data_IF_026884917784
#
_entry.id   IF_026884917784
#
_cell.length_a   1.000
_cell.length_b   1.000
_cell.length_c   1.000
_cell.angle_alpha   90.00
_cell.angle_beta   90.00
_cell.angle_gamma   90.00
#
_symmetry.space_group_name_H-M   'P 1'
#
loop_
_entity.id
_entity.type
_entity.pdbx_description
1 polymer ?
#
# COMPACT_ATOMS: atom_id res chain seq x y z
N UNK A 1 -3.57 43.45 28.82
CA UNK A 1 -3.60 42.07 30.02
C UNK A 1 -3.50 41.00 29.05
N UNK A 2 -2.97 39.92 28.57
CA UNK A 2 -2.44 39.04 27.69
C UNK A 2 -3.22 37.86 28.81
N UNK A 3 -4.06 36.85 28.28
CA UNK A 3 -4.32 35.94 29.11
C UNK A 3 -3.61 34.89 28.81
N UNK A 4 -2.43 34.59 29.68
CA UNK A 4 -1.30 33.47 29.35
C UNK A 4 -2.10 32.42 29.59
N UNK A 5 -3.31 31.98 29.72
CA UNK A 5 -3.71 30.47 30.63
C UNK A 5 -4.62 29.99 29.44
N UNK A 6 -4.98 30.42 28.13
CA UNK A 6 -5.45 30.48 26.91
C UNK A 6 -4.55 29.64 26.20
N UNK A 7 -3.45 29.37 26.29
CA UNK A 7 -2.42 29.05 25.66
C UNK A 7 -1.88 27.50 26.11
N UNK A 8 -2.81 26.15 25.95
CA UNK A 8 -2.76 25.06 26.51
C UNK A 8 -2.58 23.95 25.21
N UNK A 9 -1.55 23.97 24.38
CA UNK A 9 -1.08 23.51 23.48
C UNK A 9 -1.73 22.59 23.53
N UNK A 10 -2.55 21.42 22.60
CA UNK A 10 -2.99 20.55 22.44
C UNK A 10 -1.69 19.42 22.42
N UNK A 11 -1.76 19.09 23.42
CA UNK A 11 -0.72 17.83 23.46
C UNK A 11 -0.54 16.67 22.76
N UNK A 12 -0.45 16.69 21.33
CA UNK A 12 -0.28 15.21 20.44
C UNK A 12 0.45 14.72 20.93
N UNK A 13 -0.05 13.36 21.47
CA UNK A 13 0.59 12.10 22.01
C UNK A 13 2.07 11.84 21.61
N UNK A 14 2.97 12.22 22.84
CA UNK A 14 4.32 11.90 22.01
C UNK A 14 4.68 10.86 21.34
N UNK A 15 5.68 10.27 20.91
CA UNK A 15 6.01 8.87 20.25
C UNK A 15 6.40 7.75 21.47
N UNK A 16 6.72 8.72 22.43
CA UNK A 16 7.19 7.66 23.52
C UNK A 16 5.61 7.15 24.68
N UNK A 17 4.44 8.03 24.44
CA UNK A 17 3.20 7.51 25.55
C UNK A 17 2.62 6.18 23.81
N UNK A 18 3.12 5.99 22.92
CA UNK A 18 2.59 4.62 22.20
C UNK A 18 3.11 3.67 22.49
N UNK A 19 4.47 3.45 22.70
CA UNK A 19 5.17 2.08 23.34
C UNK A 19 5.32 2.38 24.69
N UNK A 20 4.86 1.25 25.22
CA UNK A 20 5.33 1.12 27.11
C UNK A 20 5.76 1.29 27.70
N UNK A 21 6.88 2.55 27.62
CA UNK A 21 7.77 3.05 28.15
C UNK A 21 7.47 4.75 29.19
N UNK A 22 7.84 4.59 29.93
CA UNK A 22 8.06 6.22 31.42
C UNK A 22 8.67 7.06 30.40
N UNK A 23 7.97 8.45 30.39
CA UNK A 23 8.02 9.54 29.57
C UNK A 23 9.10 10.24 30.27
N UNK A 24 10.13 10.87 30.20
CA UNK A 24 10.90 11.63 31.04
C UNK A 24 9.96 13.07 31.18
N UNK A 25 10.67 13.73 32.14
CA UNK A 25 10.28 15.27 32.18
C UNK A 25 11.20 16.36 32.50
N UNK A 26 11.35 17.15 32.03
CA UNK A 26 12.57 18.50 32.45
C UNK A 26 11.66 19.20 33.17
N UNK A 27 12.72 19.61 34.49
CA UNK A 27 12.34 20.80 34.89
C UNK A 27 13.44 22.14 34.48
N UNK A 28 12.40 23.16 34.03
CA UNK A 28 13.16 24.02 33.17
C UNK A 28 12.71 25.41 34.95
N UNK A 29 14.07 25.73 34.90
CA UNK A 29 14.71 26.19 36.31
C UNK A 29 14.32 27.63 36.53
N UNK A 30 13.61 28.22 35.61
CA UNK A 30 12.82 29.40 35.84
C UNK A 30 11.95 29.33 35.69
N UNK A 31 10.74 28.08 35.34
CA UNK A 31 9.33 28.03 34.98
C UNK A 31 8.77 27.21 36.46
N UNK A 32 9.98 26.41 37.04
CA UNK A 32 9.33 25.50 38.16
C UNK A 32 8.13 24.53 37.45
N UNK A 33 7.90 24.40 35.93
CA UNK A 33 6.88 23.56 35.38
C UNK A 33 7.74 22.31 34.63
N UNK A 34 7.23 21.33 35.05
CA UNK A 34 7.83 19.75 34.56
C UNK A 34 7.11 19.68 32.80
N UNK A 35 7.75 19.73 31.88
CA UNK A 35 7.40 19.73 30.69
C UNK A 35 8.24 18.54 30.08
N UNK A 36 6.93 17.41 29.56
CA UNK A 36 7.51 16.13 29.08
C UNK A 36 9.07 16.14 27.79
N UNK A 37 9.63 15.75 27.81
CA UNK A 37 10.42 16.02 26.83
C UNK A 37 10.31 14.80 25.53
N UNK A 38 9.00 14.00 25.57
CA UNK A 38 8.96 13.05 24.15
C UNK A 38 10.00 12.28 23.95
N UNK A 39 10.75 11.81 25.35
CA UNK A 39 11.26 10.75 25.30
C UNK A 39 11.20 9.69 26.26
N UNK A 40 11.94 8.54 26.40
CA UNK A 40 11.53 7.57 27.55
C UNK A 40 12.59 8.09 28.69
N UNK A 41 12.27 7.66 29.90
CA UNK A 41 13.14 7.84 30.71
C UNK A 41 14.44 7.47 30.49
N UNK A 42 15.79 8.25 30.46
CA UNK A 42 17.24 8.00 30.17
C UNK A 42 18.03 7.76 31.24
N UNK A 43 18.64 6.85 31.18
CA UNK A 43 19.73 6.21 32.24
C UNK A 43 20.76 7.40 33.10
N UNK A 44 21.32 7.81 31.74
CA UNK A 44 21.54 9.24 31.74
C UNK A 44 21.27 10.20 30.53
N UNK A 45 21.36 11.29 30.95
CA UNK A 45 21.78 12.45 29.62
C UNK A 45 23.14 13.20 30.00
N UNK A 46 23.60 13.85 28.60
CA UNK A 46 24.58 14.88 28.60
C UNK A 46 23.76 15.53 27.22
N UNK A 47 23.81 17.28 27.42
CA UNK A 47 23.67 18.19 26.71
C UNK A 47 24.62 18.87 26.40
N UNK A 48 24.98 19.48 25.34
CA UNK A 48 25.69 19.83 24.65
C UNK A 48 25.19 21.03 23.61
N UNK A 49 25.36 22.26 24.07
CA UNK A 49 25.12 23.17 22.77
C UNK A 49 26.59 24.28 22.52
N UNK A 50 26.25 24.65 20.94
CA UNK A 50 27.75 24.68 20.27
C UNK A 50 26.99 25.70 19.61
N UNK A 51 27.76 26.96 19.40
CA UNK A 51 27.48 27.86 18.41
C UNK A 51 28.42 28.63 17.85
N UNK A 52 29.15 28.30 16.52
CA UNK A 52 30.07 29.23 15.77
C UNK A 52 29.86 29.36 14.50
N UNK A 53 30.21 30.49 14.36
CA UNK A 53 30.17 31.86 12.80
C UNK A 53 30.33 30.50 11.77
N UNK A 54 29.70 30.37 10.69
CA UNK A 54 29.94 29.37 9.75
C UNK A 54 30.00 28.11 10.26
N UNK A 55 29.79 27.26 11.13
CA UNK A 55 29.78 26.30 11.31
C UNK A 55 28.32 25.24 10.51
N UNK A 56 29.09 24.22 9.63
CA UNK A 56 27.63 22.98 9.08
C UNK A 56 27.88 22.33 10.39
N UNK A 57 26.55 22.12 10.30
CA UNK A 57 26.18 20.42 11.28
C UNK A 57 26.74 19.28 10.87
N UNK A 58 27.38 18.82 9.55
CA UNK A 58 27.40 17.84 8.99
C UNK A 58 28.71 17.51 9.44
N UNK A 59 29.90 18.56 10.01
CA UNK A 59 31.10 18.51 10.66
C UNK A 59 30.89 17.72 12.30
N UNK A 60 29.81 18.41 13.09
CA UNK A 60 29.66 17.53 14.43
C UNK A 60 29.06 16.19 14.35
N UNK A 61 28.33 16.57 13.37
CA UNK A 61 27.46 14.51 12.97
C UNK A 61 28.55 14.04 12.54
N UNK A 62 28.96 14.07 11.76
CA UNK A 62 29.95 13.30 10.82
C UNK A 62 31.39 12.74 12.31
N UNK A 63 31.82 13.48 13.23
CA UNK A 63 32.97 13.41 14.28
C UNK A 63 32.22 12.57 15.07
N UNK A 64 30.94 13.00 15.49
CA UNK A 64 30.07 11.56 16.58
C UNK A 64 29.92 10.62 16.26
N UNK A 65 29.42 10.56 15.23
CA UNK A 65 29.30 9.32 14.23
C UNK A 65 30.06 8.43 14.09
N UNK A 66 31.43 8.67 13.42
CA UNK A 66 32.70 8.08 13.67
C UNK A 66 33.57 7.74 14.76
N UNK A 67 33.21 8.83 15.82
CA UNK A 67 34.25 7.98 17.29
C UNK A 67 32.95 7.25 17.82
N UNK A 68 31.60 7.00 17.91
CA UNK A 68 30.52 6.59 18.02
C UNK A 68 31.05 4.61 17.02
N UNK A 69 31.28 4.71 15.91
CA UNK A 69 31.64 3.23 14.66
C UNK A 69 32.65 2.90 15.43
N UNK A 70 33.99 3.69 15.05
CA UNK A 70 34.93 3.43 14.83
C UNK A 70 35.96 2.87 16.83
N UNK A 71 35.87 4.34 17.35
CA UNK A 71 36.24 4.17 19.06
C UNK A 71 35.25 3.71 19.79
N UNK A 72 34.06 3.52 19.10
CA UNK A 72 32.80 2.82 20.60
C UNK A 72 32.83 1.54 20.47
N UNK A 73 32.68 1.35 19.03
CA UNK A 73 32.53 0.09 18.32
C UNK A 73 30.48 0.17 18.41
N UNK A 74 30.06 1.00 18.41
CA UNK A 74 28.57 0.74 18.05
C UNK A 74 27.98 0.53 16.71
N UNK A 75 26.62 -0.40 16.16
CA UNK A 75 25.59 -0.54 15.42
C UNK A 75 25.35 0.86 15.57
N UNK A 76 25.22 1.94 14.26
CA UNK A 76 24.22 2.97 14.09
C UNK A 76 23.52 3.21 13.07
N UNK A 77 22.55 3.26 13.66
CA UNK A 77 21.34 3.39 12.75
C UNK A 77 20.23 4.72 12.72
N UNK A 78 20.73 5.62 11.86
CA UNK A 78 19.48 6.85 11.79
C UNK A 78 18.37 6.72 11.89
N UNK A 79 17.11 6.98 12.33
CA UNK A 79 16.24 6.85 12.91
C UNK A 79 14.93 8.51 12.17
N UNK A 80 15.53 9.11 12.23
CA UNK A 80 14.83 10.23 11.68
C UNK A 80 15.79 11.40 11.23
N UNK A 81 15.87 12.27 10.06
CA UNK A 81 15.96 13.06 9.73
C UNK A 81 15.10 14.60 9.31
N UNK A 82 14.46 15.53 9.94
CA UNK A 82 13.48 16.50 9.84
C UNK A 82 14.25 17.79 9.76
N UNK A 83 13.91 17.91 8.20
CA UNK A 83 13.92 19.41 7.76
C UNK A 83 13.10 20.47 8.13
N UNK A 84 13.10 21.31 8.31
CA UNK A 84 12.13 22.43 8.76
C UNK A 84 13.00 23.91 8.23
N UNK A 85 12.16 25.11 7.46
CA UNK A 85 12.51 25.69 7.15
C UNK A 85 11.07 27.18 7.06
N UNK A 86 11.57 27.86 7.46
CA UNK A 86 10.80 29.24 7.47
C UNK A 86 9.99 29.13 5.80
N UNK A 87 9.07 29.56 5.83
CA UNK A 87 7.93 29.85 4.58
C UNK A 87 8.34 31.09 3.62
N UNK A 88 9.14 31.72 3.95
CA UNK A 88 9.91 33.04 3.41
C UNK A 88 11.42 32.38 3.11
N UNK A 89 11.44 31.14 3.23
CA UNK A 89 13.36 31.13 3.02
C UNK A 89 13.16 30.42 1.30
N UNK A 90 14.96 30.21 0.86
CA UNK A 90 15.01 29.99 -0.29
C UNK A 90 14.33 28.63 -0.26
N UNK A 91 15.24 28.08 0.77
CA UNK A 91 14.85 26.69 1.25
C UNK A 91 13.40 25.99 1.10
N UNK A 92 12.58 26.26 1.92
CA UNK A 92 11.15 26.39 1.66
C UNK A 92 10.99 26.51 0.48
N UNK A 93 11.44 27.31 -0.10
CA UNK A 93 10.62 27.67 -1.91
C UNK A 93 11.12 26.35 -2.84
N UNK A 94 12.95 26.13 -2.29
CA UNK A 94 12.97 24.80 -3.11
C UNK A 94 12.26 23.11 -2.71
N UNK A 95 12.17 23.48 -1.64
CA UNK A 95 11.91 22.12 -1.17
C UNK A 95 10.09 22.07 -1.75
N UNK A 96 9.15 23.11 -1.83
CA UNK A 96 8.00 23.10 -2.42
C UNK A 96 7.74 23.12 -3.99
N UNK A 97 8.87 23.60 -4.66
CA UNK A 97 9.16 23.20 -5.82
C UNK A 97 9.20 21.29 -6.28
N UNK A 98 10.10 21.08 -5.50
CA UNK A 98 10.48 19.79 -5.67
C UNK A 98 9.39 18.53 -4.77
N UNK A 99 9.01 18.79 -4.16
CA UNK A 99 7.33 18.74 -3.50
C UNK A 99 6.17 18.67 -4.61
N UNK A 100 5.87 19.72 -4.90
CA UNK A 100 5.14 19.91 -6.60
C UNK A 100 5.27 19.04 -7.33
N UNK A 101 6.32 19.06 -8.25
CA UNK A 101 6.64 18.02 -9.14
C UNK A 101 6.57 16.61 -8.72
N UNK A 102 6.72 15.87 -7.26
CA UNK A 102 6.33 14.82 -7.39
C UNK A 102 5.01 14.78 -7.05
N UNK A 103 4.27 15.38 -6.32
CA UNK A 103 2.81 15.57 -6.10
C UNK A 103 2.55 15.64 -7.52
N UNK A 104 2.67 16.14 -8.57
CA UNK A 104 2.22 16.70 -9.88
C UNK A 104 2.18 14.96 -10.41
N UNK A 105 3.69 14.17 -9.95
CA UNK A 105 3.65 12.90 -11.02
C UNK A 105 2.45 11.88 -10.19
N UNK A 106 2.51 11.90 -8.74
CA UNK A 106 1.58 11.27 -8.67
C UNK A 106 0.23 10.89 -8.45
N UNK A 107 -0.29 12.47 -9.06
CA UNK A 107 -1.99 12.65 -9.84
C UNK A 107 -1.77 12.46 -10.99
N UNK A 108 -0.84 12.01 -11.77
CA UNK A 108 -0.68 12.14 -13.17
C UNK A 108 -0.76 10.45 -13.14
N UNK A 109 -0.04 9.76 -12.11
CA UNK A 109 -0.15 8.26 -12.65
C UNK A 109 -1.32 7.83 -11.61
N UNK A 110 -1.99 8.36 -10.93
CA UNK A 110 -3.10 8.10 -9.80
C UNK A 110 -4.37 8.05 -11.18
N UNK A 111 -4.08 9.06 -11.81
CA UNK A 111 -5.34 9.82 -12.56
C UNK A 111 -5.57 8.39 -13.67
N UNK A 112 -3.99 8.02 -14.36
CA UNK A 112 -4.11 7.58 -15.15
C UNK A 112 -4.28 5.71 -14.45
N UNK A 113 -4.30 5.58 -13.58
CA UNK A 113 -4.46 3.95 -12.25
C UNK A 113 -6.21 4.02 -12.71
N UNK A 114 -6.38 5.58 -12.09
CA UNK A 114 -8.08 5.70 -11.83
C UNK A 114 -9.00 5.00 -13.89
N UNK A 115 -8.24 5.78 -14.78
CA UNK A 115 -8.99 5.44 -16.12
C UNK A 115 -8.78 3.79 -16.31
N UNK A 116 -7.25 3.34 -16.14
CA UNK A 116 -7.21 1.87 -16.71
C UNK A 116 -8.41 1.22 -15.63
N UNK A 117 -8.10 1.44 -14.11
CA UNK A 117 -9.53 0.95 -13.67
C UNK A 117 -10.59 0.94 -13.58
N UNK A 118 -11.30 1.80 -14.38
CA UNK A 118 -12.83 2.64 -15.22
C UNK A 118 -12.92 1.14 -16.30
N UNK A 119 -11.77 1.08 -17.26
CA UNK A 119 -11.66 0.09 -19.01
C UNK A 119 -11.38 -1.03 -17.69
N UNK A 120 -11.07 -1.40 -16.86
CA UNK A 120 -11.08 -3.25 -16.44
C UNK A 120 -13.13 -3.32 -15.81
N UNK A 121 -13.99 -2.27 -15.38
CA UNK A 121 -15.30 -2.38 -15.03
C UNK A 121 -15.60 -3.01 -16.44
N UNK A 122 -15.58 -2.17 -17.64
CA UNK A 122 -16.28 -2.49 -19.15
C UNK A 122 -15.94 -3.87 -19.32
N UNK A 123 -14.32 -3.77 -19.44
CA UNK A 123 -13.70 -5.44 -19.92
C UNK A 123 -14.44 -6.26 -18.89
N UNK A 124 -14.92 -6.53 -17.66
CA UNK A 124 -14.83 -7.06 -16.83
C UNK A 124 -17.14 -7.65 -17.32
N UNK A 125 -17.37 -6.39 -17.46
CA UNK A 125 -18.52 -6.23 -17.75
C UNK A 125 -19.18 -7.15 -19.26
N UNK A 126 -18.22 -6.77 -20.43
CA UNK A 126 -17.96 -7.34 -21.90
C UNK A 126 -17.64 -9.05 -21.49
N UNK A 127 -16.76 -9.23 -20.73
CA UNK A 127 -16.98 -10.66 -20.39
C UNK A 127 -18.02 -11.19 -20.23
N UNK A 128 -18.52 -11.18 -19.13
CA UNK A 128 -19.32 -11.57 -18.63
C UNK A 128 -20.83 -11.29 -19.91
N UNK A 129 -20.82 -10.45 -20.30
CA UNK A 129 -22.27 -10.79 -21.43
C UNK A 129 -21.69 -11.54 -22.44
N UNK A 130 -20.39 -11.58 -23.14
CA UNK A 130 -19.68 -12.59 -24.04
C UNK A 130 -19.88 -14.18 -23.01
N UNK A 131 -19.59 -14.13 -22.08
CA UNK A 131 -20.11 -16.04 -21.44
C UNK A 131 -21.57 -16.75 -21.29
N UNK A 132 -21.89 -15.02 -21.17
CA UNK A 132 -23.92 -15.08 -20.85
C UNK A 132 -24.10 -15.82 -22.08
N UNK A 133 -23.50 -15.26 -23.25
CA UNK A 133 -23.62 -15.28 -24.84
C UNK A 133 -23.39 -16.81 -24.92
N UNK A 134 -22.00 -16.98 -25.01
CA UNK A 134 -21.74 -18.19 -24.73
C UNK A 134 -22.25 -19.39 -24.41
N UNK A 135 -22.90 -19.53 -23.49
CA UNK A 135 -23.65 -20.39 -22.58
C UNK A 135 -24.67 -20.87 -23.29
N UNK A 136 -25.66 -19.66 -24.07
CA UNK A 136 -26.56 -20.25 -24.82
C UNK A 136 -26.03 -20.90 -26.13
N UNK A 137 -24.56 -21.11 -26.71
CA UNK A 137 -24.20 -21.73 -27.78
C UNK A 137 -23.86 -23.29 -27.19
N UNK A 138 -23.02 -23.18 -25.85
CA UNK A 138 -22.91 -24.33 -25.13
C UNK A 138 -24.43 -25.02 -25.09
N UNK A 139 -25.13 -24.12 -24.45
CA UNK A 139 -26.55 -25.51 -24.48
C UNK A 139 -27.13 -25.59 -25.47
N UNK A 140 -26.81 -24.97 -26.75
CA UNK A 140 -27.49 -25.59 -27.92
C UNK A 140 -26.64 -26.83 -28.28
N UNK A 141 -25.30 -26.46 -28.25
CA UNK A 141 -24.63 -27.74 -28.89
C UNK A 141 -24.86 -29.35 -28.27
N UNK A 142 -24.92 -29.26 -26.75
CA UNK A 142 -25.03 -30.47 -25.44
C UNK A 142 -26.42 -31.33 -26.22
N UNK A 143 -26.27 -32.27 -26.32
CA UNK A 143 -27.62 -33.06 -26.76
C UNK A 143 -27.68 -33.60 -25.67
N UNK A 144 -27.48 -33.96 -24.52
CA UNK A 144 -28.41 -34.01 -22.64
C UNK A 144 -28.61 -32.67 -22.42
N UNK A 145 -28.31 -31.33 -22.42
CA UNK A 145 -29.00 -30.57 -21.86
C UNK A 145 -30.52 -30.26 -22.18
N UNK A 146 -31.45 -30.08 -21.04
CA UNK A 146 -32.96 -30.11 -21.05
C UNK A 146 -33.04 -28.41 -21.42
N UNK A 147 -32.13 -27.71 -21.37
CA UNK A 147 -32.18 -25.92 -22.15
C UNK A 147 -32.11 -26.19 -23.43
N UNK A 148 -31.84 -26.99 -23.87
CA UNK A 148 -31.19 -27.14 -25.01
C UNK A 148 -31.91 -26.27 -26.37
N UNK A 149 -33.69 -27.01 -26.58
CA UNK A 149 -34.68 -26.12 -26.87
C UNK A 149 -34.85 -24.35 -26.70
N UNK A 150 -35.05 -24.30 -25.32
CA UNK A 150 -34.83 -22.87 -25.03
C UNK A 150 -33.44 -22.15 -25.68
N UNK A 151 -32.49 -23.06 -25.98
CA UNK A 151 -31.25 -22.18 -26.53
C UNK A 151 -31.54 -22.22 -27.62
N UNK A 152 -31.87 -23.02 -28.61
CA UNK A 152 -31.90 -22.85 -29.59
C UNK A 152 -32.85 -22.04 -30.26
N UNK A 153 -34.50 -21.47 -29.59
CA UNK A 153 -35.14 -20.69 -29.71
C UNK A 153 -34.65 -19.12 -29.56
N UNK A 154 -33.81 -18.91 -28.24
CA UNK A 154 -32.88 -17.86 -28.42
C UNK A 154 -31.91 -17.50 -29.25
N UNK A 155 -31.07 -18.31 -29.54
CA UNK A 155 -30.20 -18.24 -30.48
C UNK A 155 -31.07 -17.53 -32.19
N UNK A 156 -31.98 -18.01 -32.45
CA UNK A 156 -32.46 -18.19 -33.66
C UNK A 156 -33.23 -16.32 -33.25
N UNK A 157 -34.03 -15.96 -32.19
CA UNK A 157 -34.24 -14.84 -31.99
C UNK A 157 -33.64 -13.80 -32.16
N UNK A 158 -31.98 -13.87 -31.82
CA UNK A 158 -31.10 -13.12 -32.06
C UNK A 158 -30.33 -13.11 -33.17
N UNK A 159 -30.70 -14.01 -33.93
CA UNK A 159 -30.52 -13.88 -35.48
C UNK A 159 -31.65 -13.32 -36.28
N UNK A 160 -33.18 -13.47 -36.04
CA UNK A 160 -33.71 -12.88 -37.01
C UNK A 160 -33.99 -11.08 -36.32
N UNK A 161 -33.69 -11.01 -35.45
CA UNK A 161 -33.54 -9.55 -34.92
C UNK A 161 -32.32 -8.67 -35.30
N UNK A 162 -31.25 -9.37 -35.47
CA UNK A 162 -29.45 -8.87 -35.14
C UNK A 162 -28.99 -8.77 -37.05
N UNK A 163 -29.55 -10.14 -37.39
CA UNK A 163 -29.45 -10.28 -39.02
C UNK A 163 -29.80 -10.42 -40.05
N UNK A 164 -31.24 -10.12 -39.87
CA UNK A 164 -32.11 -10.42 -40.75
C UNK A 164 -33.18 -9.00 -40.97
N UNK A 165 -32.63 -8.04 -40.13
CA UNK A 165 -33.49 -6.77 -39.08
C UNK A 165 -34.75 -6.54 -39.15
N UNK A 166 -35.26 -7.73 -38.34
CA UNK A 166 -36.41 -8.54 -37.76
C UNK A 166 -37.97 -8.09 -38.17
N UNK A 167 -38.96 -7.48 -37.73
CA UNK A 167 -40.35 -7.15 -38.63
C UNK A 167 -39.96 -6.00 -39.61
N UNK A 168 -39.07 -5.49 -39.79
CA UNK A 168 -38.87 -3.82 -40.48
C UNK A 168 -38.43 -4.51 -41.70
N UNK A 169 -37.96 -5.90 -42.05
CA UNK A 169 -37.25 -6.29 -43.42
C UNK A 169 -38.25 -6.75 -43.77
N UNK A 170 -38.60 -6.85 -45.16
CA UNK A 170 -39.64 -7.96 -46.18
C UNK A 170 -39.31 -9.37 -46.21
N UNK A 171 -37.44 -9.29 -46.22
CA UNK A 171 -37.19 -10.72 -46.41
C UNK A 171 -36.66 -11.25 -45.03
N UNK A 172 -37.11 -11.27 -43.90
CA UNK A 172 -37.58 -11.80 -42.77
C UNK A 172 -38.24 -12.41 -42.64
N UNK A 173 -38.03 -13.62 -41.25
CA UNK A 173 -38.72 -14.57 -41.42
C UNK A 173 -40.34 -13.96 -40.83
N UNK A 174 -39.98 -13.00 -39.97
CA UNK A 174 -41.40 -11.87 -40.06
C UNK A 174 -41.78 -11.00 -40.71
N UNK A 175 -41.15 -10.81 -41.48
CA UNK A 175 -41.65 -10.07 -42.59
C UNK A 175 -41.98 -10.63 -44.06
N UNK A 176 -41.86 -12.04 -44.53
CA UNK A 176 -42.20 -12.51 -45.22
C UNK A 176 -43.57 -13.49 -44.74
N UNK A 177 -44.03 -13.70 -43.42
CA UNK A 177 -45.07 -13.82 -42.79
C UNK A 177 -46.35 -13.44 -42.84
N UNK A 178 -45.75 -11.60 -42.89
CA UNK A 178 -46.99 -10.52 -42.78
C UNK A 178 -47.07 -10.00 -44.51
N UNK A 179 -46.07 -9.77 -45.24
CA UNK A 179 -46.35 -9.26 -46.35
C UNK A 179 -46.44 -10.52 -47.78
N UNK A 180 -46.02 -11.59 -47.40
CA UNK A 180 -45.98 -12.56 -48.43
C UNK A 180 -47.11 -13.91 -47.97
N UNK A 181 -47.68 -13.67 -46.80
CA UNK A 181 -48.85 -14.22 -46.89
C UNK A 181 -48.35 -16.34 -45.56
N UNK A 182 -46.72 -16.41 -45.51
CA UNK A 182 -46.34 -17.48 -44.98
C UNK A 182 -46.76 -17.36 -43.60
N UNK A 183 -47.70 -17.17 -43.25
CA UNK A 183 -47.92 -17.60 -41.56
C UNK A 183 -47.53 -17.93 -40.86
N UNK A 184 -47.50 -19.37 -41.03
CA UNK A 184 -47.00 -20.91 -40.60
C UNK A 184 -45.21 -20.94 -40.67
N UNK A 185 -44.21 -19.73 -41.45
CA UNK A 185 -43.32 -19.73 -41.48
C UNK A 185 -42.53 -19.64 -39.94
N UNK A 186 -42.97 -18.50 -39.13
CA UNK A 186 -41.95 -18.27 -37.88
C UNK A 186 -42.15 -19.69 -37.16
N UNK A 187 -43.49 -19.89 -37.19
CA UNK A 187 -43.92 -21.23 -35.79
C UNK A 187 -42.42 -22.61 -36.27
N UNK A 188 -42.71 -22.64 -37.75
CA UNK A 188 -41.96 -23.72 -38.22
C UNK A 188 -40.18 -23.43 -38.15
N UNK A 189 -39.47 -21.88 -38.50
CA UNK A 189 -38.48 -21.83 -38.04
C UNK A 189 -37.79 -21.91 -36.63
N UNK A 190 -38.67 -21.70 -35.64
CA UNK A 190 -38.93 -21.86 -34.41
C UNK A 190 -39.06 -23.63 -33.90
N UNK A 191 -39.44 -24.57 -34.19
CA UNK A 191 -39.80 -25.59 -33.64
C UNK A 191 -38.69 -26.24 -34.50
N UNK A 192 -38.05 -26.71 -35.74
CA UNK A 192 -37.24 -26.89 -36.15
C UNK A 192 -35.90 -27.11 -36.01
N UNK A 193 -35.32 -27.90 -35.65
CA UNK A 193 -33.44 -28.14 -34.94
C UNK A 193 -32.58 -28.65 -35.34
N UNK A 194 -32.03 -29.01 -36.75
CA UNK A 194 -31.92 -29.61 -37.71
C UNK A 194 -30.24 -29.42 -36.72
N UNK A 195 -29.31 -30.57 -36.96
CA UNK A 195 -28.03 -30.91 -36.03
C UNK A 195 -27.40 -30.05 -36.80
N UNK A 196 -26.82 -30.30 -38.62
CA UNK A 196 -25.88 -29.74 -39.42
C UNK A 196 -26.97 -29.05 -40.47
N UNK A 197 -25.88 -28.35 -41.26
CA UNK A 197 -27.08 -27.57 -42.46
C UNK A 197 -26.72 -28.91 -43.65
N UNK A 198 -26.11 -29.92 -43.92
CA UNK A 198 -26.60 -30.79 -44.79
C UNK A 198 -27.96 -31.80 -44.36
N UNK A 199 -28.36 -31.96 -43.01
CA UNK A 199 -29.52 -32.78 -42.96
C UNK A 199 -30.48 -31.47 -43.08
N UNK A 200 -30.58 -30.61 -42.96
CA UNK A 200 -31.51 -29.30 -43.35
C UNK A 200 -32.64 -29.55 -44.46
N UNK A 201 -32.02 -31.04 -45.31
CA UNK A 201 -32.82 -30.88 -46.54
C UNK A 201 -33.67 -31.94 -46.27
N UNK A 202 -33.11 -33.46 -45.95
CA UNK A 202 -33.93 -34.53 -45.54
C UNK A 202 -35.15 -33.79 -44.74
N UNK A 203 -35.01 -33.12 -43.38
CA UNK A 203 -35.71 -32.94 -42.08
C UNK A 203 -36.72 -32.29 -42.78
N UNK A 204 -36.56 -31.40 -43.52
CA UNK A 204 -37.52 -30.27 -44.64
C UNK A 204 -38.15 -31.39 -45.39
N UNK A 205 -37.98 -32.26 -45.84
CA UNK A 205 -38.22 -32.98 -47.11
C UNK A 205 -39.09 -34.46 -46.63
N UNK A 206 -39.16 -34.42 -45.91
CA UNK A 206 -40.15 -35.28 -44.70
C UNK A 206 -41.56 -34.36 -44.45
N UNK A 207 -41.57 -33.07 -44.33
CA UNK A 207 -42.69 -31.99 -43.92
C UNK A 207 -43.53 -32.13 -45.01
N UNK A 208 -44.95 -32.52 -44.68
CA UNK A 208 -46.19 -32.03 -45.85
C UNK A 208 -46.51 -30.95 -46.48
N UNK A 209 -45.79 -29.61 -46.46
CA UNK A 209 -46.03 -28.60 -46.77
C UNK A 209 -45.32 -27.98 -48.55
N UNK A 210 -46.54 -26.88 -48.45
CA UNK A 210 -46.14 -26.17 -49.86
C UNK A 210 -44.50 -26.47 -49.91
N UNK A 211 -44.37 -26.33 -51.49
CA UNK A 211 -42.72 -26.27 -52.01
C UNK A 211 -42.38 -25.05 -52.00
N UNK A 212 -43.07 -24.04 -51.75
CA UNK A 212 -42.55 -22.63 -51.64
C UNK A 212 -41.51 -22.09 -50.43
N UNK A 213 -42.73 -22.49 -49.42
CA UNK A 213 -42.84 -22.62 -47.71
C UNK A 213 -41.48 -23.66 -47.65
N UNK A 214 -41.01 -24.89 -47.68
CA UNK A 214 -40.30 -25.73 -47.94
C UNK A 214 -38.57 -25.07 -48.57
N UNK A 215 -38.67 -24.71 -49.51
CA UNK A 215 -37.59 -24.19 -50.41
C UNK A 215 -36.81 -22.54 -49.38
N UNK A 216 -38.25 -21.70 -48.76
CA UNK A 216 -37.52 -20.55 -47.85
C UNK A 216 -37.30 -21.10 -46.56
N UNK A 217 -37.94 -22.17 -46.06
CA UNK A 217 -37.18 -22.54 -44.35
C UNK A 217 -35.97 -23.24 -45.00
N UNK A 218 -35.98 -23.83 -45.87
CA UNK A 218 -34.67 -24.38 -46.21
C UNK A 218 -33.21 -23.70 -46.43
N UNK A 219 -33.39 -22.53 -47.01
CA UNK A 219 -32.35 -21.27 -47.13
C UNK A 219 -32.42 -20.78 -45.74
N UNK A 220 -33.50 -20.57 -44.79
CA UNK A 220 -32.91 -19.67 -43.86
C UNK A 220 -32.56 -20.73 -42.77
N UNK A 221 -32.76 -21.63 -42.25
CA UNK A 221 -32.28 -22.72 -41.72
C UNK A 221 -30.73 -22.85 -41.90
N UNK A 222 -30.44 -23.20 -43.32
CA UNK A 222 -28.72 -23.24 -43.32
C UNK A 222 -28.08 -22.01 -43.38
N UNK A 223 -28.96 -20.64 -43.60
CA UNK A 223 -28.39 -19.32 -43.42
C UNK A 223 -28.01 -19.22 -41.94
N UNK A 224 -29.21 -19.37 -40.72
CA UNK A 224 -28.97 -19.75 -39.10
C UNK A 224 -27.98 -20.37 -38.71
N UNK A 225 -27.77 -21.71 -39.47
CA UNK A 225 -26.77 -22.71 -38.86
C UNK A 225 -25.14 -21.74 -39.40
N UNK A 226 -25.20 -22.11 -40.12
CA UNK A 226 -23.65 -21.15 -41.02
C UNK A 226 -23.64 -19.91 -39.82
N UNK A 227 -24.17 -18.62 -40.01
CA UNK A 227 -23.91 -17.66 -39.08
C UNK A 227 -23.90 -18.11 -37.42
N UNK A 228 -24.84 -19.19 -36.78
CA UNK A 228 -24.79 -19.63 -35.68
C UNK A 228 -22.86 -20.18 -35.44
N UNK A 229 -22.46 -21.24 -36.25
CA UNK A 229 -20.95 -21.75 -36.44
C UNK A 229 -19.83 -20.91 -35.98
N UNK A 230 -19.96 -19.97 -37.64
CA UNK A 230 -19.22 -18.49 -37.54
C UNK A 230 -18.98 -17.83 -36.28
N UNK A 231 -20.20 -17.04 -35.61
CA UNK A 231 -20.37 -16.11 -34.86
C UNK A 231 -19.84 -16.89 -33.16
N UNK A 232 -20.30 -18.22 -33.12
CA UNK A 232 -19.50 -19.21 -31.85
C UNK A 232 -18.05 -19.05 -31.94
N UNK A 233 -17.60 -19.25 -33.35
CA UNK A 233 -15.91 -19.14 -32.95
C UNK A 233 -15.21 -17.49 -33.01
N UNK A 234 -16.25 -16.89 -33.78
CA UNK A 234 -15.55 -15.63 -33.59
C UNK A 234 -15.90 -14.91 -31.80
N UNK A 235 -17.09 -14.98 -31.37
CA UNK A 235 -17.42 -15.51 -29.84
C UNK A 235 -16.13 -16.00 -29.14
N UNK A 236 -15.70 -17.09 -29.00
CA UNK A 236 -14.68 -17.71 -28.54
C UNK A 236 -13.48 -17.16 -28.25
N UNK A 237 -13.10 -16.27 -30.04
CA UNK A 237 -12.52 -15.89 -30.16
C UNK A 237 -11.88 -14.80 -29.36
N UNK A 238 -13.20 -13.92 -29.20
CA UNK A 238 -13.22 -12.39 -29.14
C UNK A 238 -13.47 -12.71 -27.47
N UNK A 239 -13.94 -13.43 -26.79
CA UNK A 239 -13.20 -14.43 -25.31
C UNK A 239 -12.00 -14.05 -24.77
N UNK A 240 -11.31 -14.81 -25.63
CA UNK A 240 -9.45 -15.45 -25.84
C UNK A 240 -9.17 -13.70 -25.02
N UNK A 241 -8.96 -12.62 -26.17
CA UNK A 241 -8.87 -11.67 -26.81
C UNK A 241 -9.10 -10.46 -25.29
N UNK A 242 -10.25 -10.91 -25.12
CA UNK A 242 -10.64 -9.59 -23.88
C UNK A 242 -9.88 -9.93 -22.95
N UNK A 243 -9.45 -11.39 -22.76
CA UNK A 243 -9.09 -11.93 -21.23
C UNK A 243 -7.32 -11.86 -21.51
N UNK A 244 -7.08 -11.40 -22.67
CA UNK A 244 -5.54 -10.92 -22.37
C UNK A 244 -5.19 -9.72 -21.72
N UNK A 245 -6.65 -9.02 -22.87
CA UNK A 245 -6.60 -7.49 -22.61
C UNK A 245 -6.52 -7.36 -21.28
N UNK A 246 -7.60 -7.90 -20.31
CA UNK A 246 -8.32 -7.83 -19.27
C UNK A 246 -6.74 -7.79 -18.20
N UNK A 247 -5.86 -8.87 -18.23
CA UNK A 247 -4.19 -9.29 -17.33
C UNK A 247 -3.79 -7.93 -17.97
N UNK A 248 -3.38 -7.82 -18.98
CA UNK A 248 -2.06 -7.00 -19.33
C UNK A 248 -2.73 -5.56 -18.76
N UNK A 249 -3.95 -5.45 -19.08
CA UNK A 249 -4.41 -3.88 -18.27
C UNK A 249 -4.11 -3.76 -16.75
N UNK A 250 -4.52 -4.61 -15.88
CA UNK A 250 -4.11 -5.16 -14.27
C UNK A 250 -2.60 -5.33 -14.46
N UNK A 251 -1.74 -5.72 -15.27
CA UNK A 251 -0.57 -5.58 -15.15
C UNK A 251 0.31 -4.61 -15.45
N UNK A 252 0.15 -3.66 -16.10
CA UNK A 252 -0.23 -1.68 -16.41
C UNK A 252 -0.27 -1.48 -14.92
N UNK A 253 -1.39 -1.55 -14.55
CA UNK A 253 -1.62 -0.87 -12.93
C UNK A 253 -1.23 -1.40 -12.18
N UNK A 254 0.06 -2.91 -12.13
CA UNK A 254 0.78 -3.65 -11.02
C UNK A 254 2.16 -2.45 -11.22
N UNK A 255 2.08 -2.04 -12.48
CA UNK A 255 3.22 -1.68 -12.77
C UNK A 255 3.64 0.05 -12.09
N UNK A 256 2.36 0.70 -12.63
CA UNK A 256 2.17 1.81 -12.31
C UNK A 256 2.12 2.44 -10.81
N UNK A 257 1.48 1.51 -9.94
CA UNK A 257 1.82 0.98 -8.27
C UNK A 257 3.15 0.93 -7.83
N UNK A 258 3.74 -0.01 -8.24
CA UNK A 258 5.16 0.03 -8.11
C UNK A 258 5.84 1.42 -8.32
N UNK A 259 5.47 2.01 -9.36
CA UNK A 259 6.05 3.54 -9.77
C UNK A 259 5.83 4.75 -8.66
N UNK A 260 4.43 4.55 -8.12
CA UNK A 260 3.78 5.34 -7.04
C UNK A 260 4.82 5.26 -5.56
N UNK A 261 4.87 4.20 -5.53
CA UNK A 261 5.37 4.03 -4.29
C UNK A 261 6.41 5.13 -3.50
N UNK A 262 7.65 4.97 -4.02
CA UNK A 262 8.48 5.82 -4.33
C UNK A 262 8.63 7.33 -4.13
N UNK A 263 7.51 7.45 -4.94
CA UNK A 263 7.18 9.05 -5.02
C UNK A 263 6.45 9.40 -3.79
N UNK A 264 5.32 8.70 -3.52
CA UNK A 264 4.76 8.69 -2.17
C UNK A 264 5.88 8.73 -0.44
N UNK A 265 6.61 7.89 -0.73
CA UNK A 265 7.65 7.94 0.43
C UNK A 265 8.86 9.21 0.01
N UNK A 266 8.55 9.81 -0.86
CA UNK A 266 9.71 11.03 -1.17
C UNK A 266 8.99 12.16 -0.94
N UNK A 267 7.55 12.30 -0.94
CA UNK A 267 6.46 13.20 -0.79
C UNK A 267 6.94 13.42 0.66
N UNK A 268 6.59 12.12 0.94
CA UNK A 268 6.37 12.35 2.90
C UNK A 268 7.52 13.02 3.43
N UNK A 269 8.66 12.50 2.86
CA UNK A 269 9.85 12.79 3.56
C UNK A 269 9.81 14.00 3.17
N UNK A 270 9.54 14.69 2.05
CA UNK A 270 10.14 16.52 1.72
C UNK A 270 8.82 16.99 1.95
N UNK A 271 7.50 16.36 3.17
CA UNK A 271 6.77 17.17 4.07
C UNK A 271 7.17 18.04 5.05
N UNK A 272 7.41 18.90 4.88
CA UNK A 272 8.29 19.42 6.06
C UNK A 272 7.01 19.10 7.31
N UNK A 273 7.87 18.63 8.39
CA UNK A 273 6.78 18.95 9.79
C UNK A 273 6.34 20.08 10.15
N UNK A 274 4.99 19.78 10.76
CA UNK A 274 4.28 20.65 11.58
C UNK A 274 4.92 21.53 12.33
N UNK A 275 6.20 20.99 12.45
CA UNK A 275 7.04 22.34 13.44
C UNK A 275 7.20 23.85 12.97
N UNK A 276 6.73 24.32 11.82
CA UNK A 276 6.59 25.46 11.68
C UNK A 276 6.27 26.55 12.63
N UNK A 277 5.49 26.12 13.70
CA UNK A 277 5.11 26.88 14.62
C UNK A 277 5.85 26.73 15.81
N UNK A 278 7.34 26.04 15.99
CA UNK A 278 8.29 26.06 17.10
C UNK A 278 8.24 28.32 17.13
N UNK A 279 8.62 28.02 18.48
CA UNK A 279 9.04 29.69 19.01
C UNK A 279 10.48 30.02 18.37
N UNK A 280 11.45 28.62 17.87
CA UNK A 280 12.39 28.77 17.79
C UNK A 280 12.79 29.52 16.12
N UNK A 281 11.59 28.79 15.42
CA UNK A 281 11.57 29.33 13.84
C UNK A 281 10.72 30.74 13.65
N UNK A 282 11.08 31.85 13.02
CA UNK A 282 10.62 32.86 12.42
C UNK A 282 9.77 32.75 11.16
N UNK A 283 8.66 32.60 10.92
CA UNK A 283 8.34 32.66 9.00
C UNK A 283 8.78 33.60 7.90
N UNK A 284 8.92 35.23 8.56
CA UNK A 284 9.22 36.33 7.99
C UNK A 284 10.62 35.70 7.83
N UNK A 285 11.64 35.16 8.43
CA UNK A 285 13.29 35.18 8.42
C UNK A 285 13.29 34.00 7.38
N UNK A 286 14.81 34.21 7.14
CA UNK A 286 15.51 33.37 6.13
C UNK A 286 16.24 31.73 7.28
N UNK A 287 15.53 31.47 7.90
CA UNK A 287 16.00 30.49 8.96
C UNK A 287 15.54 28.87 8.47
N UNK A 288 16.55 27.76 8.90
CA UNK A 288 16.14 26.31 8.96
C UNK A 288 16.98 26.12 10.06
N UNK A 289 15.86 24.84 10.43
CA UNK A 289 15.93 23.91 11.52
C UNK A 289 16.33 22.44 11.08
N UNK A 290 17.46 22.13 11.33
CA UNK A 290 17.73 20.54 11.45
C UNK A 290 17.35 19.47 12.39
N UNK A 291 17.14 18.66 12.50
CA UNK A 291 16.81 17.63 13.66
C UNK A 291 17.11 16.69 12.99
N UNK A 292 18.01 15.72 13.60
CA UNK A 292 18.69 14.38 13.50
C UNK A 292 18.56 13.36 14.76
N UNK A 293 18.24 12.36 14.37
CA UNK A 293 18.21 11.41 15.55
C UNK A 293 18.38 9.96 14.81
N UNK A 294 19.67 9.82 15.76
CA UNK A 294 20.24 8.52 15.54
C UNK A 294 20.05 7.74 16.54
N UNK A 295 20.12 6.24 16.28
CA UNK A 295 20.08 5.33 17.04
C UNK A 295 21.28 4.20 17.22
N UNK A 296 22.37 4.44 18.34
CA UNK A 296 23.42 3.61 18.20
C UNK A 296 23.25 2.69 18.96
N UNK A 297 23.51 1.35 18.73
CA UNK A 297 23.40 -0.22 19.71
C UNK A 297 25.13 -0.75 20.03
N UNK A 298 24.89 -1.25 21.13
CA UNK A 298 25.96 -1.87 21.23
C UNK A 298 25.67 -3.47 21.88
N UNK A 299 26.03 -4.34 21.65
CA UNK A 299 26.18 -6.14 21.88
C UNK A 299 27.34 -6.43 22.93
N UNK A 300 26.70 -6.55 23.92
CA UNK A 300 28.01 -6.67 24.67
C UNK A 300 28.20 -9.06 25.03
N UNK A 301 29.25 -9.22 24.62
CA UNK A 301 29.82 -10.36 24.04
C UNK A 301 29.64 -11.21 25.33
N UNK A 302 29.30 -10.43 26.77
CA UNK A 302 29.23 -11.46 27.91
C UNK A 302 28.09 -11.41 28.23
N UNK A 303 26.64 -11.12 27.91
CA UNK A 303 25.21 -11.46 28.11
C UNK A 303 24.69 -12.83 28.24
N UNK A 304 24.00 -12.79 29.13
CA UNK A 304 23.44 -14.37 29.26
C UNK A 304 21.95 -14.16 28.85
N UNK A 305 21.27 -12.98 28.56
CA UNK A 305 19.87 -12.28 28.34
C UNK A 305 20.23 -11.12 27.25
N UNK A 306 18.86 -10.87 26.44
CA UNK A 306 19.10 -9.96 25.54
C UNK A 306 18.55 -8.27 25.83
N UNK A 307 19.72 -7.70 25.87
CA UNK A 307 19.90 -6.59 26.68
C UNK A 307 20.94 -5.49 25.96
N UNK A 308 20.52 -4.87 24.73
CA UNK A 308 21.61 -3.88 24.23
C UNK A 308 21.80 -2.93 24.86
N UNK A 309 22.73 -1.95 24.82
CA UNK A 309 23.27 -1.08 25.54
C UNK A 309 23.16 0.16 24.56
N UNK A 310 22.15 1.19 24.28
CA UNK A 310 21.79 2.06 23.18
C UNK A 310 22.21 3.76 23.93
N UNK A 311 22.41 4.22 22.91
CA UNK A 311 22.60 5.75 22.83
C UNK A 311 21.86 6.53 21.71
N UNK A 312 20.74 7.53 21.99
CA UNK A 312 20.67 7.86 21.01
C UNK A 312 21.21 9.40 21.21
N UNK A 313 21.28 9.93 20.08
CA UNK A 313 21.74 11.24 19.72
C UNK A 313 20.42 11.83 19.18
N UNK A 314 20.22 12.90 19.56
CA UNK A 314 19.23 14.08 18.73
C UNK A 314 20.14 14.80 18.77
N UNK A 315 20.17 15.77 17.35
CA UNK A 315 21.26 16.85 16.70
C UNK A 315 19.78 17.75 16.72
N UNK A 316 19.65 18.76 17.22
CA UNK A 316 19.04 20.01 17.02
C UNK A 316 19.78 20.95 16.16
N UNK A 317 19.69 21.84 15.47
CA UNK A 317 20.59 22.83 14.52
C UNK A 317 19.62 24.10 13.68
N UNK A 318 19.89 25.09 14.20
CA UNK A 318 19.45 26.41 13.99
C UNK A 318 20.17 27.13 13.08
N UNK A 319 20.26 26.91 11.60
CA UNK A 319 20.78 28.35 10.61
C UNK A 319 20.09 29.54 10.70
N UNK A 320 20.53 30.21 11.27
CA UNK A 320 20.23 31.92 11.04
C UNK A 320 21.33 32.31 9.92
N UNK A 321 20.68 32.93 9.14
CA UNK A 321 21.28 33.73 7.98
C UNK A 321 22.68 35.44 8.40
N UNK A 322 23.41 35.50 8.24
CA UNK A 322 24.41 36.32 8.30
C UNK A 322 24.10 36.85 6.60
N UNK A 323 23.69 37.85 6.30
CA UNK A 323 24.06 38.79 5.22
C UNK A 323 25.38 38.97 5.14
N UNK A 324 26.09 38.69 3.90
CA UNK A 324 27.59 39.01 3.86
C UNK A 324 27.26 39.93 2.42
N UNK A 325 27.86 41.25 2.75
CA UNK A 325 27.66 41.95 1.65
C UNK A 325 29.08 42.27 1.51
N UNK A 326 29.95 41.58 0.83
CA UNK A 326 30.96 41.50 0.06
C UNK A 326 30.89 42.90 -1.05
N UNK A 327 31.89 43.70 -1.00
CA UNK A 327 31.48 44.75 -2.27
C UNK A 327 31.98 44.20 -3.49
N UNK A 328 31.91 44.25 -4.60
CA UNK A 328 32.17 44.37 -6.14
C UNK A 328 32.16 42.83 -6.67
N UNK A 329 31.37 42.22 -7.22
CA UNK A 329 32.25 41.39 -8.27
C UNK A 329 31.32 40.12 -8.40
N UNK A 330 30.89 39.31 -8.06
CA UNK A 330 30.56 37.84 -7.86
C UNK A 330 28.56 37.47 -7.67
N UNK A 331 28.68 37.61 -8.65
CA UNK A 331 26.44 37.58 -8.15
C UNK A 331 26.10 36.83 -8.23
N UNK A 332 26.66 35.76 -7.00
CA UNK A 332 26.19 34.36 -6.59
C UNK A 332 27.16 33.54 -5.30
N UNK A 333 26.65 34.77 -4.03
CA UNK A 333 26.68 34.10 -2.77
C UNK A 333 25.52 34.03 -2.27
N UNK A 334 24.65 33.39 -1.94
CA UNK A 334 23.75 33.10 -0.86
C UNK A 334 23.81 33.52 0.60
N UNK A 335 23.45 33.63 1.82
CA UNK A 335 23.49 33.41 2.86
C UNK A 335 24.36 32.71 3.66
N UNK A 336 25.40 33.27 4.47
CA UNK A 336 26.26 32.75 4.77
C UNK A 336 25.78 32.10 6.70
N UNK A 337 24.89 30.94 6.41
CA UNK A 337 24.35 30.77 7.98
C UNK A 337 25.18 30.73 9.10
N UNK A 338 24.68 31.24 10.37
CA UNK A 338 25.16 31.10 11.45
C UNK A 338 24.20 29.57 12.16
N UNK A 339 25.74 28.88 12.81
CA UNK A 339 24.95 27.85 12.87
C UNK A 339 24.76 27.23 14.65
N UNK A 340 23.35 27.09 15.47
CA UNK A 340 23.54 26.84 16.75
C UNK A 340 23.38 25.05 16.37
N UNK A 341 24.25 24.40 17.08
CA UNK A 341 23.81 23.09 17.11
C UNK A 341 23.79 22.73 18.81
N UNK A 342 22.33 22.35 19.10
CA UNK A 342 22.46 21.16 20.46
C UNK A 342 22.77 20.30 19.92
N UNK A 343 22.92 18.99 21.10
CA UNK A 343 23.74 17.96 20.93
C UNK A 343 23.63 17.20 22.38
N UNK A 344 22.18 16.35 22.13
CA UNK A 344 21.55 15.89 23.51
C UNK A 344 21.89 13.82 23.01
N UNK A 345 22.75 13.93 23.70
CA UNK A 345 23.13 12.24 24.15
C UNK A 345 22.00 11.41 25.56
N UNK A 346 22.09 10.40 25.60
CA UNK A 346 20.02 9.79 26.10
C UNK A 346 21.12 8.07 26.03
N UNK A 347 21.23 8.21 27.19
CA UNK A 347 21.29 6.49 27.43
C UNK A 347 20.23 5.71 27.85
N UNK A 348 20.04 4.43 27.49
CA UNK A 348 19.13 3.38 27.60
C UNK A 348 19.29 2.21 27.99
N UNK A 349 18.88 1.15 27.86
CA UNK A 349 19.16 0.05 27.87
C UNK A 349 18.00 -0.77 27.64
N UNK A 350 17.80 -1.62 26.53
CA UNK A 350 16.83 -1.78 25.65
C UNK A 350 16.80 -3.09 25.47
N UNK A 351 15.79 -4.01 24.84
CA UNK A 351 15.68 -5.09 24.24
C UNK A 351 16.12 -5.33 22.99
N UNK A 352 15.70 -6.28 22.27
CA UNK A 352 15.39 -6.33 20.77
C UNK A 352 14.23 -5.82 20.61
N UNK A 353 12.96 -6.24 21.10
CA UNK A 353 11.53 -6.10 20.67
C UNK A 353 11.41 -4.97 21.39
N UNK A 354 11.91 -3.75 22.30
CA UNK A 354 12.00 -2.68 22.60
C UNK A 354 12.48 -1.50 21.52
N UNK A 355 13.46 -1.69 20.87
CA UNK A 355 14.36 -1.16 19.86
C UNK A 355 13.44 -0.91 18.66
N UNK A 356 13.06 -2.12 18.27
CA UNK A 356 11.94 -2.57 17.01
C UNK A 356 10.94 -1.40 17.40
N UNK A 357 9.90 -1.85 18.34
CA UNK A 357 8.84 -0.84 19.11
C UNK A 357 9.43 0.65 18.59
N UNK A 358 10.17 0.89 19.18
CA UNK A 358 10.71 2.48 19.33
C UNK A 358 11.21 3.12 17.75
N UNK A 359 11.20 2.30 16.74
CA UNK A 359 11.53 2.31 15.46
C UNK A 359 10.42 2.27 14.76
N UNK A 360 9.19 1.43 14.98
CA UNK A 360 7.55 1.20 14.49
C UNK A 360 7.15 2.46 15.09
N UNK A 361 6.97 2.91 16.62
CA UNK A 361 6.34 4.21 17.13
C UNK A 361 6.65 5.67 15.96
N UNK A 362 8.11 5.74 15.49
CA UNK A 362 8.55 6.33 15.04
C UNK A 362 8.54 6.69 13.51
N UNK A 363 8.19 5.38 13.04
CA UNK A 363 7.68 5.31 11.45
C UNK A 363 6.32 5.11 11.17
N UNK A 364 5.53 5.11 12.35
CA UNK A 364 3.72 4.87 12.22
C UNK A 364 2.93 5.97 11.72
N UNK A 365 3.80 7.27 11.90
CA UNK A 365 3.01 8.60 11.80
C UNK A 365 3.23 7.90 9.87
N UNK A 366 4.07 7.49 9.50
CA UNK A 366 4.70 7.75 7.44
C UNK A 366 3.83 6.83 7.28
N UNK A 367 3.82 5.51 7.78
CA UNK A 367 2.79 4.76 6.98
C UNK A 367 1.05 5.19 6.76
N UNK A 368 0.33 5.74 6.87
CA UNK A 368 -1.13 5.84 6.76
C UNK A 368 -1.22 6.62 5.42
N UNK A 369 -0.39 7.08 5.19
CA UNK A 369 -1.00 7.74 3.53
C UNK A 369 -0.46 6.75 2.58
N UNK A 370 -0.02 6.02 2.55
CA UNK A 370 0.59 4.72 1.27
C UNK A 370 -0.96 3.61 2.09
N UNK A 371 -1.29 3.41 3.53
CA UNK A 371 -2.29 2.66 3.62
C UNK A 371 -3.71 3.26 2.91
N UNK A 372 -3.92 4.44 2.76
CA UNK A 372 -5.23 5.23 2.34
C UNK A 372 -5.36 4.64 0.75
N UNK A 373 -4.07 5.33 0.17
CA UNK A 373 -3.82 5.06 -1.01
C UNK A 373 -4.36 3.48 -1.49
N UNK A 374 -3.62 2.49 -0.61
CA UNK A 374 -4.02 1.51 -1.25
C UNK A 374 -5.32 0.79 -0.90
N UNK A 375 -5.72 1.43 -0.16
CA UNK A 375 -7.25 1.45 0.66
C UNK A 375 -8.20 1.24 -0.24
N UNK A 376 -8.25 3.05 -0.96
CA UNK A 376 -8.59 2.98 -1.63
C UNK A 376 -8.94 2.56 -2.91
N UNK A 377 -7.78 2.31 -3.71
CA UNK A 377 -7.50 1.47 -4.82
C UNK A 377 -8.14 0.07 -4.48
N UNK A 378 -8.02 -0.61 -3.37
CA UNK A 378 -8.05 -2.28 -3.17
C UNK A 378 -9.63 -2.27 -2.99
N UNK A 379 -10.15 -1.21 -2.02
CA UNK A 379 -12.14 -1.12 -2.26
C UNK A 379 -12.44 -1.09 -3.83
N UNK A 380 -11.46 -0.35 -4.22
CA UNK A 380 -12.82 0.03 -6.13
C UNK A 380 -12.49 -1.19 -6.36
N UNK A 381 -11.70 -2.05 -6.12
CA UNK A 381 -11.27 -3.26 -6.98
C UNK A 381 -11.73 -4.50 -6.21
N UNK A 382 -11.95 -4.47 -4.70
CA UNK A 382 -12.99 -4.81 -4.24
C UNK A 382 -14.73 -5.49 -4.98
N UNK A 383 -14.79 -3.77 -5.24
CA UNK A 383 -16.23 -3.72 -5.61
C UNK A 383 -16.57 -4.32 -7.18
N UNK A 384 -15.47 -4.56 -7.87
CA UNK A 384 -15.50 -5.53 -8.97
C UNK A 384 -15.54 -6.74 -8.53
N UNK A 385 -15.83 -7.09 -7.18
CA UNK A 385 -16.36 -8.75 -6.96
C UNK A 385 -15.27 -10.13 -7.41
N UNK A 386 -16.18 -10.73 -6.89
CA UNK A 386 -15.28 -12.32 -7.21
C UNK A 386 -15.11 -12.67 -8.64
N UNK A 387 -16.18 -11.88 -9.42
CA UNK A 387 -15.66 -12.07 -10.66
C UNK A 387 -14.42 -11.46 -11.79
N UNK A 388 -14.26 -10.16 -11.02
CA UNK A 388 -12.69 -10.09 -11.65
C UNK A 388 -11.93 -11.02 -11.22
N UNK A 389 -11.32 -11.65 -9.86
CA UNK A 389 -10.61 -13.26 -9.47
C UNK A 389 -10.68 -13.88 -9.95
N UNK A 390 -11.59 -14.25 -10.88
CA UNK A 390 -11.91 -15.46 -11.64
C UNK A 390 -11.53 -15.00 -12.90
N UNK A 391 -11.92 -13.98 -13.91
CA UNK A 391 -11.10 -13.92 -15.15
C UNK A 391 -9.71 -13.49 -15.13
N UNK A 392 -9.12 -13.04 -13.76
CA UNK A 392 -7.68 -13.01 -13.81
C UNK A 392 -7.19 -14.47 -13.46
N UNK A 393 -7.54 -15.24 -12.93
CA UNK A 393 -7.13 -16.72 -12.41
C UNK A 393 -7.53 -17.48 -13.93
N UNK A 394 -8.44 -17.27 -14.31
CA UNK A 394 -8.81 -17.69 -15.60
C UNK A 394 -7.37 -17.40 -16.88
N UNK A 395 -6.95 -16.08 -16.59
CA UNK A 395 -5.71 -15.28 -17.88
C UNK A 395 -5.02 -15.88 -17.23
N UNK A 396 -4.21 -16.67 -16.27
CA UNK A 396 -3.28 -17.58 -15.52
C UNK A 396 -2.14 -16.67 -14.51
N UNK A 397 -3.01 -16.06 -13.91
CA UNK A 397 -2.58 -15.30 -12.68
C UNK A 397 -2.99 -16.35 -11.62
N UNK A 398 -1.95 -16.07 -10.75
CA UNK A 398 -1.86 -16.84 -9.05
C UNK A 398 -2.60 -15.86 -8.48
N UNK A 399 -3.47 -15.66 -8.13
CA UNK A 399 -4.14 -14.69 -7.29
C UNK A 399 -3.43 -14.88 -5.56
N UNK A 400 -3.06 -14.72 -4.52
CA UNK A 400 -3.19 -15.31 -2.94
C UNK A 400 -4.82 -14.97 -3.08
N UNK A 401 -5.62 -15.82 -2.33
CA UNK A 401 -6.73 -15.71 -2.12
C UNK A 401 -6.49 -14.61 -1.01
N UNK A 402 -7.88 -13.51 -1.17
CA UNK A 402 -7.49 -13.23 0.21
C UNK A 402 -7.81 -13.37 1.29
N UNK A 403 -7.23 -13.40 2.65
CA UNK A 403 -7.38 -13.66 3.38
C UNK A 403 -9.30 -13.16 3.51
N UNK A 404 -9.85 -14.07 3.59
CA UNK A 404 -11.10 -13.33 4.24
C UNK A 404 -11.24 -12.93 5.18
N UNK A 405 -11.84 -11.97 5.63
CA UNK A 405 -11.88 -10.94 6.65
C UNK A 405 -12.83 -11.85 7.39
N UNK A 406 -13.01 -12.20 8.80
CA UNK A 406 -13.37 -13.38 9.92
C UNK A 406 -14.87 -12.21 10.36
N UNK A 407 -15.28 -12.82 9.88
CA UNK A 407 -16.65 -11.66 10.44
C UNK A 407 -17.14 -12.64 11.73
N UNK A 408 -16.59 -12.34 12.72
CA UNK A 408 -17.19 -12.45 14.44
C UNK A 408 -18.51 -13.17 14.31
N UNK A 409 -18.77 -14.08 13.61
CA UNK A 409 -20.09 -15.01 14.39
C UNK A 409 -19.72 -15.61 15.48
N UNK A 410 -20.51 -14.70 16.33
CA UNK A 410 -21.00 -15.30 17.72
C UNK A 410 -21.43 -16.54 17.99
N UNK A 411 -21.15 -17.66 18.85
CA UNK A 411 -21.24 -18.54 19.39
C UNK A 411 -22.62 -19.12 19.77
N UNK A 412 -23.36 -19.66 19.45
CA UNK A 412 -24.53 -20.56 20.19
C UNK A 412 -23.72 -21.66 20.41
N UNK A 413 -24.27 -22.05 22.14
CA UNK A 413 -24.25 -23.34 22.90
C UNK A 413 -25.06 -23.70 22.26
N UNK A 414 -24.62 -25.17 22.02
CA UNK A 414 -25.33 -26.58 22.77
C UNK A 414 -25.05 -27.69 22.02
N UNK A 415 -25.06 -28.50 23.32
CA UNK A 415 -24.83 -29.90 23.40
C UNK A 415 -25.42 -31.00 21.95
N UNK A 416 -24.21 -31.98 21.45
CA UNK A 416 -25.51 -33.21 20.94
C UNK A 416 -24.91 -34.22 19.90
N UNK A 417 -24.56 -35.14 20.23
CA UNK A 417 -23.53 -36.33 20.17
C UNK A 417 -23.23 -37.05 18.05
N UNK A 418 -22.83 -35.82 17.65
CA UNK A 418 -22.38 -36.00 16.17
C UNK A 418 -20.68 -35.11 16.93
N UNK A 419 -20.32 -35.13 17.70
CA UNK A 419 -18.78 -34.89 18.10
C UNK A 419 -18.09 -35.78 17.83
N UNK A 420 -18.35 -36.85 18.33
CA UNK A 420 -17.44 -38.67 18.02
C UNK A 420 -17.05 -38.79 17.35
N UNK A 421 -18.06 -38.41 15.89
CA UNK A 421 -17.22 -38.67 14.14
C UNK A 421 -16.58 -38.10 13.90
N UNK A 422 -15.80 -36.47 14.18
CA UNK A 422 -15.00 -35.71 13.73
C UNK A 422 -14.04 -35.65 14.41
N UNK A 423 -13.59 -36.47 15.59
CA UNK A 423 -12.73 -36.81 16.51
C UNK A 423 -11.29 -38.39 15.41
N UNK A 424 -11.95 -39.26 14.86
CA UNK A 424 -11.41 -40.11 14.22
C UNK A 424 -11.01 -39.71 12.33
N UNK A 425 -10.92 -38.53 12.31
CA UNK A 425 -11.15 -38.64 10.58
C UNK A 425 -9.41 -37.14 10.56
N UNK A 426 -8.99 -36.65 11.97
CA UNK A 426 -7.97 -35.69 11.69
C UNK A 426 -7.07 -36.13 12.63
N UNK A 427 -6.87 -37.46 12.54
CA UNK A 427 -5.63 -38.62 12.82
C UNK A 427 -4.25 -38.22 11.91
N UNK A 428 -3.87 -37.18 11.88
CA UNK A 428 -2.69 -36.96 11.15
C UNK A 428 -1.48 -37.94 11.23
N UNK A 429 -0.58 -38.68 10.04
CA UNK A 429 0.54 -39.42 10.64
C UNK A 429 1.81 -38.62 11.39
N UNK A 430 2.73 -39.56 12.43
CA UNK A 430 3.11 -39.33 13.21
C UNK A 430 4.67 -38.21 12.89
N UNK A 431 4.35 -36.51 13.34
CA UNK A 431 5.09 -35.95 13.02
C UNK A 431 6.61 -36.12 13.48
N UNK A 432 7.41 -36.43 12.68
CA UNK A 432 9.36 -36.51 13.41
C UNK A 432 9.33 -35.10 14.06
N UNK A 433 9.65 -35.30 15.16
CA UNK A 433 10.04 -34.23 16.24
C UNK A 433 11.42 -33.36 15.72
N UNK A 434 10.69 -32.49 15.37
CA UNK A 434 11.36 -30.98 14.93
C UNK A 434 11.93 -30.35 16.50
N UNK A 435 13.02 -30.65 16.65
CA UNK A 435 13.68 -30.02 18.26
C UNK A 435 12.82 -28.53 18.65
N UNK A 436 12.25 -28.44 19.46
CA UNK A 436 11.48 -27.49 20.21
C UNK A 436 12.86 -26.41 20.73
N UNK A 437 12.98 -25.71 20.00
CA UNK A 437 14.37 -24.64 20.45
C UNK A 437 13.75 -24.20 22.30
N UNK A 438 15.01 -24.35 23.16
CA UNK A 438 14.74 -24.01 24.44
C UNK A 438 14.03 -22.46 25.10
N UNK A 439 12.87 -22.50 25.78
CA UNK A 439 12.17 -21.78 26.19
C UNK A 439 13.23 -20.89 26.65
N UNK A 440 12.99 -19.65 26.55
CA UNK A 440 14.12 -18.31 27.66
C UNK A 440 14.05 -18.79 28.96
N UNK A 441 14.93 -19.09 29.16
CA UNK A 441 15.13 -19.07 30.99
C UNK A 441 14.62 -18.14 31.83
N UNK A 442 13.39 -17.79 32.78
CA UNK A 442 12.89 -16.61 33.34
C UNK A 442 14.30 -16.04 33.43
N UNK A 443 14.71 -14.72 33.68
CA UNK A 443 15.90 -14.31 34.35
C UNK A 443 15.68 -14.09 35.87
N UNK A 444 16.78 -14.87 36.17
CA UNK A 444 17.21 -14.35 37.80
C UNK A 444 17.18 -13.09 38.21
N UNK A 445 16.24 -12.48 38.88
CA UNK A 445 15.74 -11.29 39.46
C UNK A 445 17.57 -10.16 39.57
N UNK A 446 18.74 -10.50 40.02
CA UNK A 446 19.63 -10.57 41.10
C UNK A 446 20.44 -10.11 39.96
N UNK A 447 21.03 -11.43 39.04
CA UNK A 447 21.61 -11.39 37.66
C UNK A 447 21.50 -10.61 36.75
N UNK A 448 19.99 -10.13 36.47
CA UNK A 448 19.67 -8.76 35.38
C UNK A 448 19.89 -7.60 36.43
N UNK A 449 19.42 -7.50 37.24
CA UNK A 449 20.21 -6.08 38.23
C UNK A 449 21.75 -6.00 38.18
N UNK A 450 22.30 -6.87 38.18
CA UNK A 450 23.94 -6.89 37.83
C UNK A 450 24.27 -6.59 36.43
N UNK A 451 23.84 -7.40 35.75
CA UNK A 451 24.26 -6.94 34.34
C UNK A 451 23.52 -5.42 33.67
N UNK A 452 22.19 -5.08 34.35
CA UNK A 452 21.77 -3.50 34.05
C UNK A 452 23.03 -2.52 34.63
N UNK A 453 23.00 -2.72 35.47
CA UNK A 453 24.37 -1.87 36.55
C UNK A 453 25.47 -1.88 35.54
N UNK A 454 26.13 -3.26 35.23
CA UNK A 454 27.36 -2.85 34.38
C UNK A 454 27.36 -2.27 33.22
N UNK A 455 26.49 -2.93 32.19
CA UNK A 455 25.59 -1.52 30.99
C UNK A 455 25.61 -0.44 31.67
N UNK A 456 25.11 -0.05 32.96
CA UNK A 456 24.48 1.18 32.64
C UNK A 456 26.13 2.03 33.12
N UNK A 457 27.21 1.64 33.65
CA UNK A 457 28.06 1.94 33.86
C UNK A 457 28.90 2.50 32.34
N UNK A 458 29.07 1.48 31.92
CA UNK A 458 29.48 1.17 30.65
C UNK A 458 28.87 1.93 29.58
N UNK A 459 27.93 2.67 29.50
CA UNK A 459 26.99 3.89 28.97
C UNK A 459 27.04 4.75 29.47
N UNK A 460 27.29 4.93 30.26
CA UNK A 460 27.90 6.53 31.34
C UNK A 460 29.34 6.49 30.53
N UNK A 461 30.21 5.63 30.73
CA UNK A 461 31.49 6.15 30.70
C UNK A 461 31.69 6.25 28.87
N UNK A 462 30.98 5.48 27.92
CA UNK A 462 31.17 5.56 26.49
C UNK A 462 30.50 7.09 26.13
N UNK A 463 29.21 7.08 26.88
CA UNK A 463 28.85 8.45 26.68
C UNK A 463 29.79 10.18 27.16
N UNK A 464 30.18 9.67 28.26
CA UNK A 464 31.16 10.50 29.00
C UNK A 464 32.65 10.91 28.27
N UNK A 465 33.22 9.38 27.47
CA UNK A 465 34.41 9.75 26.81
C UNK A 465 34.01 10.66 25.31
N UNK A 466 32.28 10.04 24.66
CA UNK A 466 32.31 10.81 23.62
C UNK A 466 32.09 12.29 23.94
N UNK A 467 31.48 12.86 25.21
CA UNK A 467 31.45 14.10 25.51
C UNK A 467 32.63 15.21 25.53
N UNK A 468 33.23 14.04 26.53
CA UNK A 468 34.32 14.99 26.97
C UNK A 468 35.55 15.06 25.52
N UNK A 469 35.88 14.16 24.68
CA UNK A 469 36.36 14.49 23.69
C UNK A 469 35.86 15.21 22.23
N UNK A 470 34.91 15.56 22.30
CA UNK A 470 34.01 16.30 21.66
C UNK A 470 34.06 17.32 22.14
N UNK A 471 34.42 17.99 23.00
CA UNK A 471 34.45 18.99 24.09
C UNK A 471 36.16 19.12 23.50
N UNK A 472 37.10 18.47 23.41
CA UNK A 472 38.31 18.82 23.31
C UNK A 472 39.27 18.95 21.88
N UNK A 473 38.29 18.12 20.93
CA UNK A 473 38.48 18.77 19.52
C UNK A 473 38.05 20.00 19.33
N UNK A 474 36.34 19.99 19.82
CA UNK A 474 35.76 21.56 19.56
C UNK A 474 37.00 22.46 20.13
N UNK A 475 37.61 22.45 20.86
CA UNK A 475 38.55 23.39 22.07
C UNK A 475 37.40 24.55 22.96
N UNK A 476 36.33 23.52 23.64
CA UNK A 476 35.10 23.82 24.30
C UNK A 476 36.35 23.90 25.80
N UNK A 477 35.78 24.42 26.84
CA UNK A 477 36.16 24.38 27.64
C UNK A 477 35.78 22.85 28.84
N UNK A 478 37.00 22.08 28.75
CA UNK A 478 37.07 20.63 29.42
C UNK A 478 37.78 21.36 30.98
N UNK A 479 36.61 21.26 31.75
CA UNK A 479 36.59 20.71 33.04
C UNK A 479 36.56 19.02 33.71
#
# INVERSE_FOLDING_TARGET
>A
MIDWESIKVENKSSPGDKAAFKTEKLELFRLQEEIPTGYPEPVHRYRLVYEILNQSIENNYFWIYNYMLYDQDYIIEKIYDIFTASEQSSFFGAAQARLSIQQDRISNFLATVGKMVKELFQLVRELRIIDERLSYYYDSYDTSSKSRESAEITLKGIFVDMVEGGAKSTSSVYGMAREIQFAILPDLFFKMHPHSSKDVDQVIDELKFNRKVREVLKRKLRSFLAWKEHTFKELQTKRIFTLKFLRQHFDIIKMYMAWVRPYLRNVQRLQMADKTSSPELINAFEGALIEIEILCRKKFKEQKYDRNGVVILNFSYRASPQMDFHQEGFQHKGPVYHGKTEINFLGYIWTTEEIEAYKKARTMEDLELLAIIDNSLAEAMSGLGEELDKYLEEAGEKLKKRPELEQEKLKPHSSGPMAGLIETFWKTPPKKKIPKKPAPEKPNPIMLEREVKKLTIDIKQSMYNTYKNFKRAHKMLTW
#
